data_IF_270533091985
#
_entry.id   IF_270533091985
#
_cell.length_a   1.000
_cell.length_b   1.000
_cell.length_c   1.000
_cell.angle_alpha   90.00
_cell.angle_beta   90.00
_cell.angle_gamma   90.00
#
_symmetry.space_group_name_H-M   'P 1'
#
loop_
_entity.id
_entity.type
_entity.pdbx_description
1 polymer ?
#
# COMPACT_ATOMS: atom_id res chain seq x y z
N UNK A 1 8.20 -4.16 -3.40
CA UNK A 1 9.75 -4.40 -3.19
C UNK A 1 10.40 -5.41 -4.35
N UNK A 2 11.45 -5.15 -4.94
CA UNK A 2 12.04 -6.12 -5.56
C UNK A 2 13.08 -7.24 -5.60
N UNK A 3 13.42 -7.70 -5.69
CA UNK A 3 14.47 -8.65 -5.00
C UNK A 3 15.84 -8.30 -5.06
N UNK A 4 16.40 -8.61 -3.68
CA UNK A 4 17.83 -7.67 -3.68
C UNK A 4 17.51 -6.20 -3.30
N UNK A 5 16.57 -5.62 -3.60
CA UNK A 5 16.13 -4.01 -3.82
C UNK A 5 16.75 -3.50 -5.03
N UNK A 6 16.98 -4.91 -6.32
CA UNK A 6 17.98 -3.70 -7.46
C UNK A 6 16.17 -3.92 -8.23
N UNK A 7 15.78 -2.74 -8.69
CA UNK A 7 14.50 -2.57 -9.65
C UNK A 7 15.14 -2.48 -10.72
N UNK A 8 16.16 -1.99 -11.79
CA UNK A 8 16.79 -2.64 -12.99
C UNK A 8 17.56 -3.83 -13.65
N UNK A 9 17.82 -4.05 -12.73
CA UNK A 9 18.28 -5.96 -12.81
C UNK A 9 17.27 -6.89 -12.87
N UNK A 10 15.78 -6.56 -12.53
CA UNK A 10 15.08 -7.23 -12.27
C UNK A 10 13.86 -7.21 -13.38
N UNK A 11 13.83 -5.36 -13.81
CA UNK A 11 13.04 -5.18 -15.45
C UNK A 11 13.73 -6.03 -16.42
N UNK A 12 14.99 -5.69 -16.27
CA UNK A 12 16.38 -6.13 -17.39
C UNK A 12 15.64 -7.80 -17.62
N UNK A 13 15.54 -8.32 -16.46
CA UNK A 13 15.11 -9.56 -16.77
C UNK A 13 14.29 -10.63 -16.76
N UNK A 14 12.74 -9.33 -17.02
CA UNK A 14 11.48 -9.74 -17.72
C UNK A 14 11.82 -10.04 -18.93
N UNK A 15 11.11 -10.93 -19.85
CA UNK A 15 11.38 -11.77 -20.88
C UNK A 15 10.65 -10.47 -21.84
N UNK A 16 11.39 -10.53 -23.25
CA UNK A 16 10.74 -9.44 -24.39
C UNK A 16 9.66 -9.84 -24.76
N UNK A 17 8.88 -10.36 -25.06
CA UNK A 17 7.59 -10.98 -25.08
C UNK A 17 6.42 -10.44 -24.22
N UNK A 18 6.93 -10.38 -22.87
CA UNK A 18 6.17 -10.03 -21.76
C UNK A 18 5.23 -8.56 -21.69
N UNK A 19 4.30 -8.46 -21.87
CA UNK A 19 3.47 -6.76 -21.64
C UNK A 19 3.55 -6.57 -20.14
N UNK A 20 3.34 -7.16 -19.36
CA UNK A 20 3.42 -6.98 -18.38
C UNK A 20 3.25 -8.41 -16.73
N UNK A 21 3.35 -8.07 -15.52
CA UNK A 21 3.24 -8.57 -14.82
C UNK A 21 2.15 -8.09 -13.42
N UNK A 22 1.68 -9.23 -13.22
CA UNK A 22 0.78 -9.14 -12.14
C UNK A 22 1.22 -9.20 -10.95
N UNK A 23 1.33 -8.39 -10.22
CA UNK A 23 2.21 -8.03 -8.49
C UNK A 23 1.09 -8.17 -7.39
N UNK A 24 1.59 -9.30 -6.66
CA UNK A 24 0.72 -9.50 -5.38
C UNK A 24 0.52 -8.21 -4.34
N UNK A 25 -0.13 -8.20 -3.93
CA UNK A 25 -0.16 -6.41 -2.73
C UNK A 25 -0.52 -7.14 -1.67
N UNK A 26 0.51 -6.59 -0.37
CA UNK A 26 0.27 -7.18 0.68
C UNK A 26 -0.60 -5.77 1.52
N UNK A 27 -1.24 -5.91 2.31
CA UNK A 27 -1.49 -4.75 3.23
C UNK A 27 -0.71 -4.92 4.53
N UNK A 28 -0.27 -3.57 4.66
CA UNK A 28 0.29 -3.51 6.12
C UNK A 28 -0.65 -3.51 7.33
N UNK A 29 -0.21 -4.69 8.20
CA UNK A 29 -1.36 -4.64 9.21
C UNK A 29 -1.18 -3.35 10.34
N UNK A 30 -2.39 -2.89 10.77
CA UNK A 30 -2.73 -1.59 11.53
C UNK A 30 -2.52 -2.15 13.09
N UNK A 31 -1.24 -1.98 13.95
CA UNK A 31 -1.57 -2.03 15.13
C UNK A 31 -1.92 -1.31 16.01
N UNK A 32 -2.24 -1.78 16.58
CA UNK A 32 -3.13 -1.08 18.00
C UNK A 32 -1.79 -0.89 18.73
N UNK A 33 -1.69 0.88 18.85
CA UNK A 33 -0.40 1.27 20.03
C UNK A 33 -1.02 1.89 21.03
N UNK A 34 -1.96 1.56 21.72
CA UNK A 34 -2.21 1.55 23.15
C UNK A 34 -2.21 2.67 23.48
N UNK A 35 -1.89 3.81 23.01
CA UNK A 35 -1.37 5.33 23.97
C UNK A 35 -1.53 6.44 22.78
N UNK A 36 -1.77 6.08 21.20
CA UNK A 36 -2.26 7.27 20.33
C UNK A 36 -3.47 7.26 19.58
N UNK A 37 -4.42 7.81 19.66
CA UNK A 37 -5.34 7.89 18.67
C UNK A 37 -4.98 7.64 17.25
N UNK A 38 -3.83 7.88 16.80
CA UNK A 38 -2.72 7.84 15.63
C UNK A 38 -2.38 6.57 15.77
N UNK A 39 -3.06 5.73 15.48
CA UNK A 39 -2.35 4.03 15.06
C UNK A 39 -1.62 4.04 13.97
N UNK A 40 -0.15 4.11 13.92
CA UNK A 40 0.81 4.23 13.32
C UNK A 40 1.56 2.42 12.56
N UNK A 41 0.85 2.75 10.91
CA UNK A 41 1.52 2.01 10.45
C UNK A 41 2.68 2.83 9.44
N UNK A 42 3.70 3.24 10.04
CA UNK A 42 4.69 3.65 9.36
C UNK A 42 5.48 2.63 8.55
N UNK A 43 6.08 2.79 7.26
CA UNK A 43 6.79 1.98 6.40
C UNK A 43 7.65 1.69 6.93
N UNK A 44 9.06 2.56 7.85
CA UNK A 44 9.65 2.34 8.56
C UNK A 44 10.00 1.48 9.77
N UNK A 45 8.61 1.12 10.37
CA UNK A 45 7.99 0.30 11.41
C UNK A 45 7.13 -1.05 11.19
N UNK A 46 6.57 -0.91 10.03
CA UNK A 46 5.62 -1.87 9.66
C UNK A 46 6.82 -3.22 9.48
N UNK A 47 6.44 -4.41 9.48
CA UNK A 47 6.96 -5.36 9.75
C UNK A 47 6.23 -6.71 9.23
N UNK A 48 4.57 -6.82 9.69
CA UNK A 48 3.82 -7.21 9.32
C UNK A 48 2.90 -7.12 8.85
N UNK A 49 2.27 -8.17 7.92
CA UNK A 49 1.24 -7.90 6.93
C UNK A 49 0.10 -9.12 6.36
N UNK A 50 -1.04 -8.66 5.93
CA UNK A 50 -2.19 -9.39 5.64
C UNK A 50 -1.55 -10.14 4.71
N UNK A 51 -1.55 -11.39 4.57
CA UNK A 51 -1.58 -12.71 3.55
C UNK A 51 -2.74 -12.59 2.04
N UNK A 52 -3.35 -12.12 3.14
CA UNK A 52 -5.01 -11.75 1.73
C UNK A 52 -5.25 -10.25 2.15
N UNK A 53 -5.07 -9.10 1.26
CA UNK A 53 -5.35 -8.07 1.11
C UNK A 53 -7.03 -7.75 1.06
N UNK A 54 -7.62 -7.28 1.80
CA UNK A 54 -9.23 -6.47 1.64
C UNK A 54 -9.37 -5.35 1.25
N UNK A 55 -10.39 -4.65 1.41
CA UNK A 55 -10.70 -3.26 1.52
C UNK A 55 -11.81 -3.09 2.91
N UNK A 56 -12.61 -2.14 2.76
CA UNK A 56 -12.91 -1.85 3.73
C UNK A 56 -14.11 -2.70 4.13
N UNK A 57 -14.41 -2.82 2.91
CA UNK A 57 -16.32 -3.98 3.45
C UNK A 57 -15.34 -5.62 3.03
N UNK A 58 -14.11 -5.94 3.60
CA UNK A 58 -13.54 -6.83 3.65
C UNK A 58 -14.25 -8.10 2.60
N UNK A 59 -13.74 -7.36 1.22
CA UNK A 59 -13.92 -7.70 -0.15
C UNK A 59 -12.51 -7.91 -0.15
N UNK A 60 -11.81 -9.66 -0.96
CA UNK A 60 -10.41 -9.28 -1.30
C UNK A 60 -9.87 -8.12 -2.82
N UNK A 61 -8.89 -7.95 -2.79
CA UNK A 61 -8.14 -7.03 -3.86
C UNK A 61 -7.28 -7.47 -4.56
N UNK A 62 -7.51 -7.33 -5.76
CA UNK A 62 -6.72 -8.00 -6.48
C UNK A 62 -5.50 -7.56 -6.95
N UNK A 63 -4.51 -8.65 -7.15
CA UNK A 63 -3.18 -8.11 -7.44
C UNK A 63 -3.01 -6.36 -8.10
N UNK A 64 -2.08 -5.74 -8.27
CA UNK A 64 -1.82 -4.55 -9.45
C UNK A 64 -1.21 -5.53 -10.36
N UNK A 65 -1.35 -4.19 -12.12
CA UNK A 65 -0.39 -4.65 -12.72
C UNK A 65 0.99 -3.94 -13.14
N UNK A 66 1.65 -4.70 -13.34
CA UNK A 66 3.61 -3.76 -13.70
C UNK A 66 3.43 -4.01 -15.42
N UNK A 67 3.62 -2.80 -16.11
CA UNK A 67 3.17 -2.82 -17.79
C UNK A 67 4.65 -2.13 -18.21
N UNK A 68 4.99 -3.29 -19.21
CA UNK A 68 5.84 -2.19 -20.13
C UNK A 68 5.00 -0.86 -20.90
N UNK A 69 6.25 0.04 -21.30
CA UNK A 69 5.03 1.53 -21.63
C UNK A 69 4.78 0.92 -23.24
N UNK A 70 3.66 1.55 -23.59
CA UNK A 70 2.61 0.84 -25.06
C UNK A 70 2.17 1.96 -25.19
N UNK A 71 2.14 2.64 -26.60
CA UNK A 71 1.62 3.93 -27.12
C UNK A 71 -0.19 3.71 -26.91
N UNK A 72 -0.41 2.76 -26.82
CA UNK A 72 -2.19 2.40 -27.21
C UNK A 72 -2.69 1.88 -25.50
N UNK A 73 -1.56 1.48 -24.71
CA UNK A 73 -2.45 1.16 -22.92
C UNK A 73 -3.17 1.64 -22.48
N UNK A 74 -4.51 0.83 -22.03
CA UNK A 74 -5.46 1.41 -21.25
C UNK A 74 -5.52 0.86 -20.40
N UNK A 75 -5.34 1.59 -18.44
CA UNK A 75 -4.98 1.14 -17.51
C UNK A 75 -6.33 0.95 -16.92
N UNK A 76 -6.74 -0.17 -16.58
CA UNK A 76 -8.09 -0.17 -15.43
C UNK A 76 -8.11 0.52 -14.18
N UNK A 77 -9.02 0.28 -13.72
CA UNK A 77 -9.58 1.02 -12.22
C UNK A 77 -8.70 0.57 -11.75
N UNK A 78 -7.89 1.33 -10.99
CA UNK A 78 -7.32 0.65 -9.40
C UNK A 78 -5.90 0.48 -10.14
N UNK A 79 -5.41 0.18 -11.12
CA UNK A 79 -4.52 -0.18 -12.15
C UNK A 79 -4.25 -1.98 -11.57
N UNK A 80 -5.62 -2.95 -12.26
CA UNK A 80 -5.38 -4.25 -11.66
C UNK A 80 -5.26 -5.28 -13.00
N UNK A 81 -6.02 -4.36 -13.84
CA UNK A 81 -5.85 -4.61 -15.66
C UNK A 81 -5.53 -4.05 -16.47
N UNK A 82 -4.59 -4.51 -17.84
CA UNK A 82 -4.72 -3.10 -18.37
C UNK A 82 -5.08 -4.19 -19.85
N UNK A 83 -5.04 -3.13 -21.03
CA UNK A 83 -6.01 -3.24 -22.28
C UNK A 83 -5.11 -2.87 -23.45
N UNK A 84 -5.11 -3.02 -24.69
CA UNK A 84 -4.30 -2.63 -25.82
C UNK A 84 -2.53 -3.13 -26.02
N UNK A 85 -2.72 -3.84 -24.81
CA UNK A 85 -1.03 -4.35 -24.91
C UNK A 85 -0.73 -5.52 -26.19
N UNK A 86 0.61 -5.95 -26.48
CA UNK A 86 1.27 -7.03 -26.78
C UNK A 86 1.81 -7.76 -25.80
N UNK A 87 1.71 -8.77 -26.16
CA UNK A 87 2.49 -10.15 -25.38
C UNK A 87 1.42 -10.63 -24.09
N UNK A 88 2.35 -11.48 -23.20
CA UNK A 88 1.85 -12.28 -22.57
C UNK A 88 1.54 -11.00 -21.07
N UNK A 89 0.55 -11.37 -19.99
CA UNK A 89 0.93 -11.11 -18.93
C UNK A 89 0.76 -12.04 -17.51
N UNK A 90 1.75 -12.29 -16.71
CA UNK A 90 1.93 -13.15 -15.98
C UNK A 90 2.21 -12.97 -14.59
N UNK A 91 1.75 -13.63 -13.73
CA UNK A 91 2.01 -13.32 -12.13
C UNK A 91 3.37 -13.57 -11.74
N UNK A 92 4.21 -12.51 -11.06
CA UNK A 92 5.33 -12.52 -10.13
C UNK A 92 4.89 -12.98 -8.97
N UNK A 93 6.26 -14.08 -8.64
CA UNK A 93 6.24 -13.95 -7.03
C UNK A 93 7.65 -12.98 -6.33
N UNK A 94 8.40 -12.76 -7.46
CA UNK A 94 9.78 -12.01 -7.34
C UNK A 94 9.12 -10.49 -6.82
N UNK A 95 8.01 -10.14 -7.34
CA UNK A 95 8.24 -8.61 -6.99
C UNK A 95 6.63 -8.82 -6.12
N UNK A 96 7.27 -7.45 -4.98
CA UNK A 96 5.68 -7.64 -4.13
C UNK A 96 5.06 -5.70 -3.72
N UNK A 97 4.07 -5.65 -3.89
CA UNK A 97 3.56 -4.68 -3.18
C UNK A 97 3.43 -4.53 -1.48
N UNK A 98 4.10 -3.77 -1.16
CA UNK A 98 3.74 -3.11 0.49
C UNK A 98 2.99 -2.23 0.56
N UNK A 99 1.71 -2.55 0.81
CA UNK A 99 0.34 -1.40 0.77
C UNK A 99 -0.01 -0.75 1.77
N UNK A 100 0.31 -0.12 2.17
CA UNK A 100 -0.49 1.14 3.80
C UNK A 100 -1.24 1.86 3.37
N UNK A 101 -2.96 0.98 3.41
CA UNK A 101 -4.29 1.48 3.35
C UNK A 101 -4.66 2.77 4.90
N UNK A 102 -3.70 2.61 5.51
CA UNK A 102 -3.80 3.22 6.89
C UNK A 102 -2.84 3.35 7.60
N UNK A 103 -2.46 4.87 7.67
CA UNK A 103 -0.70 5.53 8.38
C UNK A 103 -1.60 5.84 9.81
N UNK A 104 -2.44 6.82 9.60
CA UNK A 104 -2.67 7.62 10.84
C UNK A 104 -4.54 7.83 10.70
N UNK A 105 -4.89 8.48 11.68
CA UNK A 105 -6.26 8.59 11.74
C UNK A 105 -6.49 9.90 10.59
N UNK A 106 -5.54 10.85 11.12
CA UNK A 106 -5.69 12.19 10.19
C UNK A 106 -5.83 12.36 9.26
N UNK A 107 -4.76 11.23 8.54
CA UNK A 107 -4.46 10.82 7.05
C UNK A 107 -5.44 10.37 6.34
N UNK A 108 -6.02 9.46 7.40
CA UNK A 108 -7.41 8.29 6.88
C UNK A 108 -8.84 9.13 6.70
N UNK A 109 -8.71 10.04 7.50
CA UNK A 109 -9.83 11.20 7.37
C UNK A 109 -9.85 12.05 6.01
N UNK A 110 -8.62 12.24 6.19
CA UNK A 110 -8.19 13.24 4.92
C UNK A 110 -8.80 12.77 3.82
N UNK A 111 -8.16 11.31 3.81
CA UNK A 111 -8.04 10.10 2.26
C UNK A 111 -9.54 10.54 2.22
N UNK A 112 -10.52 10.10 3.54
CA UNK A 112 -12.12 9.34 3.27
C UNK A 112 -12.67 10.69 2.53
N UNK A 113 -12.27 12.19 3.53
CA UNK A 113 -12.61 13.28 2.86
C UNK A 113 -13.11 13.81 1.28
N UNK A 114 -11.62 13.57 0.59
CA UNK A 114 -11.45 13.70 -0.58
C UNK A 114 -11.97 12.74 -1.55
N UNK A 115 -11.48 11.29 -1.69
CA UNK A 115 -12.33 10.86 -2.12
C UNK A 115 -13.68 10.28 -2.33
N UNK A 116 -14.21 10.22 -0.73
CA UNK A 116 -15.58 9.72 -1.04
C UNK A 116 -16.19 10.58 -1.43
N UNK A 117 -16.01 12.37 -1.21
CA UNK A 117 -16.50 13.13 -2.21
C UNK A 117 -16.26 13.57 -3.61
N UNK A 118 -15.24 12.95 -4.16
CA UNK A 118 -14.94 12.74 -5.40
C UNK A 118 -16.10 11.46 -5.88
N UNK A 119 -16.32 10.17 -5.42
CA UNK A 119 -16.89 9.27 -5.84
C UNK A 119 -18.29 9.77 -5.56
N UNK A 120 -18.82 11.00 -4.79
CA UNK A 120 -19.85 11.05 -4.64
C UNK A 120 -20.80 12.11 -5.94
N UNK A 121 -19.92 12.87 -6.24
CA UNK A 121 -19.59 13.87 -7.15
C UNK A 121 -19.73 13.35 -8.76
N UNK A 122 -19.10 11.97 -9.18
CA UNK A 122 -18.98 11.03 -10.13
C UNK A 122 -19.92 10.50 -10.40
N UNK A 123 -21.04 11.02 -11.16
CA UNK A 123 -22.50 10.19 -11.33
C UNK A 123 -22.65 9.42 -12.81
N UNK A 124 -21.11 9.46 -13.59
CA UNK A 124 -20.65 8.69 -14.83
C UNK A 124 -20.32 7.35 -14.30
N UNK A 125 -19.86 7.02 -12.97
CA UNK A 125 -19.11 5.52 -12.54
C UNK A 125 -20.62 5.04 -11.97
N UNK A 126 -20.34 3.41 -12.38
CA UNK A 126 -21.28 2.51 -11.62
C UNK A 126 -21.41 2.61 -10.09
N UNK A 127 -22.74 2.35 -9.22
CA UNK A 127 -22.59 2.64 -8.25
C UNK A 127 -22.00 1.83 -7.46
N UNK A 128 -21.59 0.59 -8.18
CA UNK A 128 -21.15 -1.00 -6.80
C UNK A 128 -19.38 -0.01 -6.96
N UNK A 129 -18.97 0.94 -8.33
CA UNK A 129 -17.69 1.26 -7.95
C UNK A 129 -17.71 2.24 -6.63
N UNK A 130 -16.65 1.84 -6.00
CA UNK A 130 -16.11 3.04 -4.55
C UNK A 130 -17.17 2.67 -3.96
N UNK A 131 -17.96 1.48 -3.52
CA UNK A 131 -18.88 1.56 -2.37
C UNK A 131 -18.43 1.56 -0.77
N UNK A 132 -16.71 1.01 -0.43
CA UNK A 132 -16.33 1.53 0.60
C UNK A 132 -15.89 2.75 0.72
N UNK A 133 -15.30 3.24 0.02
CA UNK A 133 -15.18 5.31 -0.17
C UNK A 133 -16.80 5.89 0.46
N UNK A 134 -17.88 5.34 -0.99
CA UNK A 134 -18.98 6.12 -0.14
C UNK A 134 -19.76 5.49 1.56
N UNK A 135 -19.36 4.64 1.80
CA UNK A 135 -19.76 3.79 2.77
C UNK A 135 -19.05 4.79 4.06
N UNK A 136 -17.73 4.87 3.91
CA UNK A 136 -16.68 5.57 5.29
C UNK A 136 -16.88 6.89 4.77
N UNK A 137 -17.13 7.68 3.74
CA UNK A 137 -17.94 9.12 3.79
C UNK A 137 -19.22 9.30 5.00
N UNK A 138 -19.81 8.48 4.74
CA UNK A 138 -21.04 8.37 5.15
C UNK A 138 -20.84 8.06 6.92
N UNK A 139 -19.92 7.27 7.39
CA UNK A 139 -19.33 7.49 8.83
C UNK A 139 -18.50 8.32 9.32
N UNK A 140 -17.72 9.17 8.05
CA UNK A 140 -16.82 10.15 8.33
C UNK A 140 -18.62 11.72 8.73
N UNK A 141 -19.62 11.69 7.84
CA UNK A 141 -20.80 12.51 8.50
C UNK A 141 -21.62 12.33 9.10
N UNK A 142 -21.00 11.11 10.52
CA UNK A 142 -21.77 11.04 10.78
C UNK A 142 -20.89 10.71 12.21
N UNK A 143 -19.66 10.70 12.78
CA UNK A 143 -18.79 11.12 13.72
C UNK A 143 -18.47 9.41 13.56
N UNK A 144 -18.91 8.60 12.84
CA UNK A 144 -18.79 6.98 12.69
C UNK A 144 -17.38 6.33 12.51
N UNK A 145 -16.64 7.28 11.64
CA UNK A 145 -15.28 6.95 11.74
C UNK A 145 -14.20 7.20 12.43
N UNK A 146 -14.23 7.31 13.37
CA UNK A 146 -13.09 7.31 14.80
C UNK A 146 -13.75 5.72 15.24
N UNK A 147 -15.06 5.34 15.66
CA UNK A 147 -14.93 3.61 15.59
C UNK A 147 -14.91 2.74 14.96
N UNK A 148 -14.47 2.89 13.36
CA UNK A 148 -14.60 1.78 12.00
C UNK A 148 -12.82 2.10 12.25
N UNK A 149 -12.40 3.20 12.45
CA UNK A 149 -11.14 3.16 12.42
C UNK A 149 -10.60 2.71 13.62
N UNK A 150 -10.81 2.28 15.02
CA UNK A 150 -10.53 1.94 16.14
C UNK A 150 -10.86 0.18 16.03
N UNK A 151 -11.96 -0.33 15.30
CA UNK A 151 -11.93 -1.49 14.29
C UNK A 151 -11.15 -2.14 13.58
N UNK A 152 -10.01 -1.31 12.95
CA UNK A 152 -9.42 -1.75 11.88
C UNK A 152 -8.20 -2.16 12.76
N UNK A 153 -7.63 -1.56 14.42
CA UNK A 153 -6.23 -2.05 14.36
C UNK A 153 -6.39 -3.53 15.12
N UNK A 154 -5.45 -4.04 15.12
CA UNK A 154 -4.65 -5.50 15.06
C UNK A 154 -3.79 -5.49 16.64
N UNK A 155 -4.73 -5.95 17.53
CA UNK A 155 -4.24 -6.12 18.82
C UNK A 155 -3.21 -7.20 18.82
N UNK A 156 -2.06 -7.23 20.30
CA UNK A 156 -1.29 -7.82 20.14
C UNK A 156 -2.01 -9.42 20.26
N UNK A 157 -2.49 -9.67 20.96
CA UNK A 157 -3.25 -10.93 20.59
C UNK A 157 -3.53 -11.48 19.43
N UNK A 158 -4.46 -10.69 18.33
CA UNK A 158 -4.68 -10.55 17.29
C UNK A 158 -3.91 -11.17 16.47
N UNK A 159 -2.57 -10.12 16.49
CA UNK A 159 -1.45 -10.42 15.84
C UNK A 159 -0.58 -11.40 15.92
N UNK A 160 -0.39 -12.14 17.14
CA UNK A 160 -0.10 -13.49 17.56
C UNK A 160 -0.73 -14.45 17.23
N UNK A 161 -2.23 -14.49 17.36
CA UNK A 161 -2.84 -15.51 16.36
C UNK A 161 -2.82 -15.61 15.01
N UNK A 162 -2.88 -14.33 14.14
CA UNK A 162 -2.91 -14.01 13.06
C UNK A 162 -1.51 -14.73 12.42
N UNK A 163 -0.32 -14.79 13.08
CA UNK A 163 1.10 -15.02 12.74
C UNK A 163 0.97 -16.63 13.29
N UNK A 164 0.39 -17.13 13.92
CA UNK A 164 0.61 -19.00 14.09
C UNK A 164 -0.68 -19.74 13.07
N UNK A 165 -1.31 -18.63 12.79
CA UNK A 165 -2.92 -19.17 11.59
C UNK A 165 -2.12 -19.07 10.13
N UNK A 166 -1.02 -18.08 9.80
CA UNK A 166 -0.48 -17.93 8.69
C UNK A 166 -1.22 -16.68 8.19
N UNK A 167 -2.15 -16.40 8.56
CA UNK A 167 -3.06 -15.52 7.71
C UNK A 167 -2.13 -13.64 7.90
N UNK A 168 -1.76 -13.69 9.06
CA UNK A 168 -0.28 -12.68 8.67
C UNK A 168 0.60 -12.98 9.12
N UNK A 169 1.97 -12.15 8.02
CA UNK A 169 3.11 -12.63 8.35
C UNK A 169 4.19 -11.90 8.04
N UNK A 170 5.63 -12.03 9.10
CA UNK A 170 6.89 -11.13 9.16
C UNK A 170 7.27 -10.76 8.06
N UNK A 171 7.90 -9.43 7.61
CA UNK A 171 8.50 -9.30 5.93
C UNK A 171 9.30 -8.06 6.64
N UNK A 172 10.68 -8.17 6.98
CA UNK A 172 11.25 -7.02 7.34
C UNK A 172 12.29 -6.48 6.13
N UNK A 173 12.06 -6.58 4.89
CA UNK A 173 12.70 -5.76 3.77
C UNK A 173 12.52 -4.82 3.71
N UNK A 174 11.44 -4.08 4.03
CA UNK A 174 11.05 -3.02 3.93
C UNK A 174 11.63 -2.09 4.57
N UNK A 175 11.39 -2.86 6.14
CA UNK A 175 11.88 -2.00 7.21
C UNK A 175 13.39 -1.39 7.59
N UNK A 176 14.13 -2.80 6.87
CA UNK A 176 15.86 -2.29 6.50
C UNK A 176 16.31 -1.73 5.54
N UNK A 177 15.44 -1.64 4.31
CA UNK A 177 15.46 -0.85 3.51
C UNK A 177 15.50 0.70 4.06
N UNK A 178 14.26 0.97 4.66
CA UNK A 178 13.65 2.33 5.13
C UNK A 178 14.69 2.99 6.19
N UNK A 179 15.00 1.67 6.98
CA UNK A 179 17.10 2.31 8.17
C UNK A 179 17.69 2.43 7.11
N UNK A 180 18.21 1.51 6.29
CA UNK A 180 19.29 2.03 5.39
C UNK A 180 19.14 3.69 4.88
N UNK A 181 18.24 3.73 4.00
CA UNK A 181 17.66 5.44 3.33
C UNK A 181 18.10 6.38 4.57
N UNK A 182 16.88 6.22 5.94
CA UNK A 182 17.71 7.14 7.00
C UNK A 182 18.56 7.28 7.19
N UNK A 183 19.31 6.49 7.38
CA UNK A 183 20.79 6.69 7.66
C UNK A 183 21.92 7.14 6.53
N UNK A 184 21.39 7.08 5.25
CA UNK A 184 21.85 7.80 4.02
C UNK A 184 21.93 9.01 4.31
N UNK A 185 20.42 9.33 4.26
CA UNK A 185 19.90 11.00 4.28
C UNK A 185 20.27 11.48 5.65
N UNK A 186 20.26 10.96 6.56
CA UNK A 186 21.29 11.74 7.77
C UNK A 186 22.83 11.90 7.33
N UNK A 187 23.44 11.31 7.34
CA UNK A 187 24.78 11.30 6.53
C UNK A 187 25.22 12.14 5.58
N UNK A 188 24.26 12.20 4.62
CA UNK A 188 24.32 13.35 3.51
C UNK A 188 24.11 14.69 4.38
N UNK A 189 23.22 15.10 5.01
CA UNK A 189 23.01 16.07 5.37
C UNK A 189 23.56 16.75 6.68
N UNK A 190 24.40 15.43 7.66
CA UNK A 190 25.56 16.20 8.03
C UNK A 190 26.64 16.56 7.54
N UNK A 191 26.94 15.99 6.17
CA UNK A 191 27.86 16.46 5.12
C UNK A 191 27.94 18.00 4.14
N UNK A 192 26.31 17.92 4.11
CA UNK A 192 25.73 19.25 3.91
C UNK A 192 26.19 20.31 5.04
N UNK A 193 25.78 20.13 5.82
CA UNK A 193 25.91 21.08 7.46
C UNK A 193 27.60 21.62 7.88
N UNK A 194 28.23 20.19 7.34
CA UNK A 194 29.68 20.94 8.01
C UNK A 194 30.26 21.34 6.79
N UNK A 195 30.39 21.23 5.27
CA UNK A 195 30.63 21.79 4.44
C UNK A 195 30.02 23.40 4.68
N UNK A 196 28.94 23.91 5.18
CA UNK A 196 28.47 25.47 5.21
C UNK A 196 29.23 26.35 6.22
N UNK A 197 29.64 25.28 7.35
CA UNK A 197 30.50 25.79 8.44
C UNK A 197 31.98 26.05 8.13
N UNK A 198 32.40 25.29 7.23
CA UNK A 198 34.05 25.34 6.59
C UNK A 198 34.08 26.53 5.40
N UNK A 199 33.16 26.96 5.11
CA UNK A 199 32.85 28.00 3.71
C UNK A 199 32.73 29.30 4.97
#
# INVERSE_FOLDING_TARGET
>A
MFPDGDAPSFLDSVAPGMAGLFVQRFNAVLLDSGRHRDGLAHPSQSRFFWRESVNALNRPLPAKCMHRAFADVTVDQGNHEIFGHQGSLEFSDQVSIFHFPYRSFSSYQSKIRLGGAAYQRNQGLPRSWGDAWRQQHRLLRRDGLWEFWCGLQTTPEALAQGLKEGSIFEDARLFVAMKSLRAKHYRFWLKCRISRWLS
#
